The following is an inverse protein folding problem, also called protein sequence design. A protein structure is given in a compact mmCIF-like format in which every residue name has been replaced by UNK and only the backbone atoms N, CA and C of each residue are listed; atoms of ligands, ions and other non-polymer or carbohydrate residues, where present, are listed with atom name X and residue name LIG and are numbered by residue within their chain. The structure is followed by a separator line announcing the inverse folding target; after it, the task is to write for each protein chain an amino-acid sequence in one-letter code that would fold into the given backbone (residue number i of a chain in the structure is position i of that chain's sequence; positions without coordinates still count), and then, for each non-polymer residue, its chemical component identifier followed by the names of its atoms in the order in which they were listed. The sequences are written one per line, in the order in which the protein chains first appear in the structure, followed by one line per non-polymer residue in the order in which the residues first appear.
data_IF_813461673281
#
_entry.id   IF_813461673281
#
_cell.length_a   1.000
_cell.length_b   1.000
_cell.length_c   1.000
_cell.angle_alpha   90.00
_cell.angle_beta   90.00
_cell.angle_gamma   90.00
#
_symmetry.space_group_name_H-M   'P 1'
#
loop_
_entity.id
_entity.type
_entity.pdbx_description
1 polymer ?
#
# COMPACT_ATOMS: atom_id res chain seq x y z
N UNK A 1 9.19 4.00 -0.30
CA UNK A 1 11.14 4.47 0.89
C UNK A 1 11.47 2.83 0.84
N UNK A 2 13.10 2.59 0.63
CA UNK A 2 13.54 1.07 0.94
C UNK A 2 14.62 1.47 2.11
N UNK A 3 14.23 0.02 2.85
CA UNK A 3 15.11 0.10 3.67
C UNK A 3 15.95 -1.28 3.86
N UNK A 4 17.33 -1.70 4.53
CA UNK A 4 17.52 -3.23 4.89
C UNK A 4 16.84 -3.35 6.31
N UNK A 5 16.33 -4.96 5.58
CA UNK A 5 16.37 -5.89 6.19
C UNK A 5 16.81 -7.17 6.29
N UNK A 6 17.58 -7.49 7.51
CA UNK A 6 18.16 -8.69 8.01
C UNK A 6 16.96 -9.68 8.29
N UNK A 7 17.03 -10.63 6.61
CA UNK A 7 16.32 -12.00 7.03
C UNK A 7 16.88 -12.92 6.51
N UNK A 8 16.54 -14.30 8.18
CA UNK A 8 17.42 -15.12 8.39
C UNK A 8 19.27 -14.50 8.68
N UNK A 9 20.09 -14.89 7.37
CA UNK A 9 21.25 -14.40 7.57
C UNK A 9 21.94 -13.61 6.41
N UNK A 10 20.92 -13.19 5.44
CA UNK A 10 20.71 -12.14 4.59
C UNK A 10 20.57 -10.88 5.13
N UNK A 11 21.05 -9.71 4.24
CA UNK A 11 20.38 -8.24 4.44
C UNK A 11 20.27 -8.38 2.95
N UNK A 12 19.17 -7.73 3.48
CA UNK A 12 18.05 -7.45 1.62
C UNK A 12 17.59 -5.95 2.27
N UNK A 13 17.28 -4.94 0.32
CA UNK A 13 16.55 -4.37 0.50
C UNK A 13 14.97 -4.41 0.52
N UNK A 14 14.50 -4.18 0.59
CA UNK A 14 13.14 -4.02 0.83
C UNK A 14 12.24 -3.11 0.88
N UNK A 15 11.25 -2.53 -0.35
CA UNK A 15 10.31 -1.43 -0.13
C UNK A 15 9.54 -1.23 1.05
N UNK A 16 9.53 -0.45 1.61
CA UNK A 16 8.47 -0.03 2.60
C UNK A 16 7.51 1.17 2.16
N UNK A 17 6.20 0.98 1.84
CA UNK A 17 4.84 1.63 1.52
C UNK A 17 4.02 1.84 2.72
N UNK A 18 3.61 3.13 3.03
CA UNK A 18 2.64 3.66 3.69
C UNK A 18 1.77 4.18 3.06
N UNK A 19 0.17 3.82 3.66
CA UNK A 19 -0.64 4.45 3.28
C UNK A 19 -1.33 5.49 4.24
N UNK A 20 -1.92 6.26 3.93
CA UNK A 20 -2.38 7.56 5.19
C UNK A 20 -3.75 7.98 4.05
N UNK A 21 -4.53 7.61 4.89
CA UNK A 21 -6.16 8.39 4.65
C UNK A 21 -6.33 9.64 5.50
N UNK A 22 -6.88 10.20 4.69
CA UNK A 22 -8.11 11.51 5.28
C UNK A 22 -9.42 10.92 5.39
N UNK A 23 -10.35 10.68 6.64
CA UNK A 23 -11.48 10.53 6.75
C UNK A 23 -12.55 11.56 6.60
N UNK A 24 -14.08 11.54 6.27
CA UNK A 24 -15.02 12.02 5.87
C UNK A 24 -14.85 13.18 7.20
N UNK A 25 -14.36 13.51 8.67
CA UNK A 25 -14.13 14.09 9.37
C UNK A 25 -12.50 14.67 9.53
N UNK A 26 -12.31 14.59 8.43
CA UNK A 26 -10.95 15.13 8.23
C UNK A 26 -9.59 14.07 9.08
N UNK A 27 -10.17 13.53 10.35
CA UNK A 27 -9.04 13.26 10.99
C UNK A 27 -7.64 12.58 9.61
N UNK A 28 -6.76 12.68 10.20
CA UNK A 28 -5.87 11.68 9.58
C UNK A 28 -4.95 10.14 10.07
N UNK A 29 -5.28 9.54 9.55
CA UNK A 29 -4.79 8.28 10.08
C UNK A 29 -3.82 7.07 9.02
N UNK A 30 -3.06 6.75 9.53
CA UNK A 30 -2.30 5.54 8.78
C UNK A 30 -3.17 4.29 8.40
N UNK A 31 -3.49 3.99 7.95
CA UNK A 31 -4.11 3.08 6.88
C UNK A 31 -3.72 1.52 6.74
N UNK A 32 -2.15 1.50 6.57
CA UNK A 32 -1.27 0.69 6.74
C UNK A 32 0.04 0.50 6.29
N UNK A 33 1.18 -0.31 6.57
CA UNK A 33 2.19 -0.05 6.59
C UNK A 33 2.70 -1.40 5.96
N UNK A 34 3.20 -1.60 4.40
CA UNK A 34 3.60 -3.07 4.02
C UNK A 34 5.12 -2.81 3.42
N UNK A 35 5.50 -4.28 3.74
CA UNK A 35 7.07 -4.73 3.30
C UNK A 35 6.56 -5.49 1.75
N UNK A 36 7.51 -4.86 1.13
CA UNK A 36 7.40 -5.28 -0.94
C UNK A 36 8.86 -5.87 -0.87
N UNK A 37 8.98 -6.87 -1.34
CA UNK A 37 10.47 -7.84 -2.13
C UNK A 37 10.26 -6.96 -3.19
N UNK A 38 9.03 -6.88 -4.16
CA UNK A 38 8.69 -6.77 -5.51
C UNK A 38 7.50 -5.93 -5.51
N UNK A 39 7.47 -4.72 -6.65
CA UNK A 39 5.99 -3.61 -6.73
C UNK A 39 5.67 -4.25 -8.18
N UNK A 40 4.16 -4.17 -8.01
CA UNK A 40 3.60 -4.54 -9.10
C UNK A 40 2.13 -4.97 -8.80
N UNK A 41 1.24 -5.11 -10.20
CA UNK A 41 -0.35 -4.91 -9.76
C UNK A 41 -0.90 -6.38 -8.74
N UNK A 42 -0.17 -6.95 -8.74
CA UNK A 42 -0.29 -8.14 -7.30
C UNK A 42 -0.46 -7.52 -6.01
N UNK A 43 0.77 -7.06 -5.73
CA UNK A 43 1.03 -6.54 -4.59
C UNK A 43 0.17 -5.03 -4.23
N UNK A 44 -0.41 -4.35 -5.31
CA UNK A 44 -1.27 -3.24 -4.94
C UNK A 44 -2.94 -3.85 -5.08
N UNK A 45 -3.36 -4.69 -5.29
CA UNK A 45 -4.39 -5.54 -5.60
C UNK A 45 -4.34 -6.63 -3.73
N UNK A 46 -3.63 -6.92 -3.80
CA UNK A 46 -3.66 -7.17 -2.36
C UNK A 46 -3.77 -6.15 -1.51
N UNK A 47 -2.99 -5.41 -1.62
CA UNK A 47 -3.11 -4.19 -0.27
C UNK A 47 -4.46 -3.64 -0.39
N UNK A 48 -5.16 -3.49 -1.32
CA UNK A 48 -6.07 -2.59 -1.36
C UNK A 48 -7.54 -3.72 -0.52
N UNK A 49 -7.12 -4.72 -1.52
CA UNK A 49 -8.59 -5.58 -1.03
C UNK A 49 -8.51 -6.05 0.68
N UNK A 50 -7.00 -5.89 0.96
CA UNK A 50 -7.01 -5.89 3.17
C UNK A 50 -7.65 -4.88 3.59
N UNK A 51 -7.60 -3.67 2.92
CA UNK A 51 -8.45 -2.41 2.96
C UNK A 51 -9.79 -2.25 3.01
N UNK A 52 -10.45 -3.00 2.06
CA UNK A 52 -11.64 -3.09 1.41
C UNK A 52 -12.57 -4.13 2.78
N UNK A 53 -11.10 -5.29 3.26
CA UNK A 53 -11.85 -6.15 4.14
C UNK A 53 -12.20 -5.69 5.93
N UNK A 54 -10.65 -4.66 5.60
CA UNK A 54 -10.79 -4.14 6.79
C UNK A 54 -12.07 -3.06 7.14
N UNK A 55 -12.90 -2.65 6.38
CA UNK A 55 -13.92 -1.38 5.79
C UNK A 55 -13.51 -0.31 5.58
N UNK A 56 -12.89 -0.30 4.33
CA UNK A 56 -12.99 0.54 3.52
C UNK A 56 -13.84 0.63 2.71
N UNK A 57 -15.00 1.26 2.61
CA UNK A 57 -16.19 1.39 1.70
C UNK A 57 -15.52 1.88 0.27
N UNK A 58 -14.70 2.87 -0.15
CA UNK A 58 -14.30 3.80 -0.80
C UNK A 58 -13.30 4.22 -0.91
N UNK A 59 -12.90 5.25 -2.00
CA UNK A 59 -11.99 6.23 -2.15
C UNK A 59 -11.99 6.76 -2.99
N UNK A 60 -12.50 8.00 -2.74
CA UNK A 60 -12.89 9.12 -3.59
C UNK A 60 -11.54 9.83 -4.21
N UNK A 61 -10.47 9.88 -3.71
CA UNK A 61 -9.28 10.56 -4.34
C UNK A 61 -8.16 9.29 -3.81
N UNK A 62 -7.44 8.96 -4.62
CA UNK A 62 -6.14 8.00 -4.10
C UNK A 62 -4.89 8.77 -5.06
N UNK A 63 -3.74 9.54 -4.25
CA UNK A 63 -2.85 10.16 -4.78
C UNK A 63 -1.35 8.91 -4.66
N UNK A 64 -1.02 9.04 -5.65
CA UNK A 64 0.48 8.04 -5.73
C UNK A 64 1.07 8.35 -6.83
N UNK A 65 2.71 8.09 -6.34
CA UNK A 65 3.79 8.74 -6.94
C UNK A 65 4.17 7.97 -8.26
N UNK A 66 3.78 7.20 -9.47
CA UNK A 66 3.56 6.81 -10.49
C UNK A 66 3.82 5.43 -10.14
N UNK A 67 3.42 4.85 -9.37
CA UNK A 67 3.40 3.35 -8.80
C UNK A 67 3.10 2.32 -9.96
N UNK A 68 3.94 1.30 -10.19
CA UNK A 68 3.44 0.56 -11.27
C UNK A 68 2.72 -0.18 -11.23
N UNK A 69 1.33 -0.68 -11.76
CA UNK A 69 0.38 -1.41 -11.48
C UNK A 69 -0.13 -1.16 -10.84
N UNK A 70 -0.18 0.17 -9.88
CA UNK A 70 -1.22 0.99 -8.79
C UNK A 70 -2.87 0.99 -9.97
N UNK A 71 -2.84 2.00 -10.76
CA UNK A 71 -3.99 2.38 -11.48
C UNK A 71 -4.68 1.16 -12.05
N UNK A 72 -4.25 -0.01 -12.42
CA UNK A 72 -4.98 -1.58 -12.81
C UNK A 72 -5.64 -1.58 -11.53
N UNK A 73 -4.73 -2.20 -10.51
CA UNK A 73 -5.45 -2.26 -9.32
C UNK A 73 -6.19 -1.82 -8.30
N UNK A 74 -6.36 -0.35 -8.55
CA UNK A 74 -7.02 0.34 -7.86
C UNK A 74 -8.70 0.47 -8.49
N UNK A 75 -8.62 -0.17 -10.26
CA UNK A 75 -9.99 -0.29 -10.76
C UNK A 75 -10.33 -1.51 -10.48
N UNK A 76 -9.55 -2.22 -10.11
CA UNK A 76 -10.10 -3.42 -9.65
C UNK A 76 -10.97 -4.04 -8.56
N UNK A 77 -11.07 -2.81 -7.93
CA UNK A 77 -11.97 -3.51 -6.21
C UNK A 77 -12.57 -2.53 -5.91
#
# INVERSE_FOLDING_TARGET
MVIKVKDGKQINNKSLHIAMGVNMEGNKEILGIWLADNEGAKFWLSVLNELKNRGVKDILIACCDGLTGFPDAINAV
#
